data_IF_948176857114
#
_entry.id   IF_948176857114
#
_cell.length_a   1.000
_cell.length_b   1.000
_cell.length_c   1.000
_cell.angle_alpha   90.00
_cell.angle_beta   90.00
_cell.angle_gamma   90.00
#
_symmetry.space_group_name_H-M   'P 1'
#
loop_
_entity.id
_entity.type
_entity.pdbx_description
1 polymer ?
#
# COMPACT_ATOMS: atom_id res chain seq x y z
N UNK A 1 -97.00 20.05 -9.49
CA UNK A 1 -97.15 18.95 -9.33
C UNK A 1 -95.64 18.21 -9.98
N UNK A 2 -95.07 17.85 -9.22
CA UNK A 2 -94.01 18.11 -9.52
C UNK A 2 -92.94 16.47 -10.20
N UNK A 3 -92.34 16.96 -10.95
CA UNK A 3 -91.86 16.07 -11.75
C UNK A 3 -90.07 16.18 -11.32
N UNK A 4 -89.99 14.34 -11.31
CA UNK A 4 -88.49 14.17 -10.30
C UNK A 4 -87.51 13.33 -11.58
N UNK A 5 -86.64 14.53 -12.00
CA UNK A 5 -85.78 13.80 -12.66
C UNK A 5 -84.44 13.60 -12.21
N UNK A 6 -84.19 12.39 -11.91
CA UNK A 6 -83.13 11.60 -11.04
C UNK A 6 -81.82 11.91 -12.11
N UNK A 7 -80.45 12.22 -11.56
CA UNK A 7 -80.00 12.32 -12.67
C UNK A 7 -78.65 11.62 -12.24
N UNK A 8 -78.29 10.80 -13.18
CA UNK A 8 -77.56 9.14 -12.83
C UNK A 8 -75.84 9.99 -13.13
N UNK A 9 -75.16 10.40 -11.96
CA UNK A 9 -73.98 10.57 -11.77
C UNK A 9 -73.02 9.33 -12.00
N UNK A 10 -72.05 9.78 -13.57
CA UNK A 10 -71.03 8.37 -13.74
C UNK A 10 -70.12 8.20 -13.14
N UNK A 11 -69.91 6.91 -12.67
CA UNK A 11 -68.89 6.93 -11.95
C UNK A 11 -67.70 6.63 -12.94
N UNK A 12 -66.59 7.89 -12.59
CA UNK A 12 -65.51 7.64 -14.04
C UNK A 12 -64.38 6.50 -13.06
N UNK A 13 -64.10 5.52 -13.44
CA UNK A 13 -63.04 4.47 -13.23
C UNK A 13 -61.72 5.15 -13.17
N UNK A 14 -60.90 5.19 -11.93
CA UNK A 14 -59.92 5.40 -11.98
C UNK A 14 -59.18 4.17 -12.39
N UNK A 15 -57.93 4.55 -13.32
CA UNK A 15 -57.09 3.55 -13.82
C UNK A 15 -56.44 2.66 -12.71
N UNK A 16 -55.83 1.18 -13.28
CA UNK A 16 -55.25 0.14 -11.76
C UNK A 16 -53.59 0.85 -12.41
N UNK A 17 -53.51 1.06 -10.68
CA UNK A 17 -51.85 2.01 -10.19
C UNK A 17 -51.01 0.86 -10.67
N UNK A 18 -50.39 1.35 -11.63
CA UNK A 18 -48.88 0.58 -12.13
C UNK A 18 -48.00 0.31 -10.48
N UNK A 19 -47.37 -1.00 -10.64
CA UNK A 19 -46.97 -1.91 -9.42
C UNK A 19 -45.83 -0.84 -8.78
N UNK A 20 -45.76 -0.90 -7.90
CA UNK A 20 -44.48 0.40 -7.31
C UNK A 20 -43.22 -0.45 -7.26
N UNK A 21 -42.65 0.44 -8.22
CA UNK A 21 -41.25 -0.27 -7.71
C UNK A 21 -40.69 -1.00 -6.87
N UNK A 22 -40.39 -2.56 -6.68
CA UNK A 22 -39.12 -2.74 -5.25
C UNK A 22 -37.94 -2.07 -5.15
N UNK A 23 -38.08 -1.58 -4.06
CA UNK A 23 -37.01 -1.31 -3.38
C UNK A 23 -35.44 -1.95 -4.10
N UNK A 24 -34.90 -1.16 -5.12
CA UNK A 24 -33.85 -1.77 -5.51
C UNK A 24 -32.92 -2.01 -3.81
N UNK A 25 -32.39 -3.32 -3.60
CA UNK A 25 -31.37 -4.12 -2.88
C UNK A 25 -30.02 -3.25 -3.03
N UNK A 26 -30.08 -2.39 -1.32
CA UNK A 26 -28.95 -1.46 -1.81
C UNK A 26 -27.43 -2.22 -1.83
N UNK A 27 -26.36 -2.15 -2.70
CA UNK A 27 -25.35 -2.80 -2.92
C UNK A 27 -24.95 -2.85 -0.88
N UNK A 28 -24.67 -4.36 -0.37
CA UNK A 28 -24.32 -4.09 0.86
C UNK A 28 -23.14 -3.56 0.63
N UNK A 29 -22.38 -2.76 1.77
CA UNK A 29 -21.28 -2.28 1.49
C UNK A 29 -20.36 -3.55 2.15
N UNK A 30 -19.66 -3.73 1.41
CA UNK A 30 -18.31 -4.74 2.16
C UNK A 30 -17.64 -3.56 2.97
N UNK A 31 -17.95 -4.95 4.13
CA UNK A 31 -17.06 -4.47 5.62
C UNK A 31 -15.88 -3.78 5.12
N UNK A 32 -15.13 -2.47 5.56
CA UNK A 32 -14.14 -2.31 5.23
C UNK A 32 -13.32 -3.37 5.83
N UNK A 33 -11.98 -4.14 5.31
CA UNK A 33 -11.03 -4.87 6.26
C UNK A 33 -9.92 -4.03 6.01
N UNK A 34 -9.52 -4.28 7.98
CA UNK A 34 -8.17 -3.66 8.28
C UNK A 34 -6.93 -3.92 7.50
N UNK A 35 -6.03 -3.39 7.04
CA UNK A 35 -5.29 -3.55 6.25
C UNK A 35 -3.72 -4.39 7.06
N UNK A 36 -3.85 -4.82 8.52
CA UNK A 36 -2.87 -5.64 8.97
C UNK A 36 -3.27 -7.08 8.72
N UNK A 37 -4.82 -7.60 8.47
CA UNK A 37 -5.12 -9.03 8.52
C UNK A 37 -5.37 -9.17 7.24
N UNK A 38 -5.72 -8.07 6.20
CA UNK A 38 -5.13 -8.15 4.62
C UNK A 38 -3.82 -8.79 4.01
N UNK A 39 -2.88 -8.07 5.23
CA UNK A 39 -1.49 -8.81 5.04
C UNK A 39 -1.39 -9.88 5.49
N UNK A 40 -1.48 -10.01 6.54
CA UNK A 40 -1.48 -11.50 6.70
C UNK A 40 -2.21 -12.89 6.12
N UNK A 41 -3.12 -12.60 5.78
CA UNK A 41 -3.79 -13.56 4.67
C UNK A 41 -2.67 -13.34 3.34
N UNK A 42 -2.75 -12.23 2.93
CA UNK A 42 -1.75 -12.17 1.40
C UNK A 42 -0.41 -12.70 1.91
N UNK A 43 0.28 -12.81 2.97
CA UNK A 43 1.20 -13.20 3.45
C UNK A 43 1.65 -15.13 3.09
N UNK A 44 0.61 -15.44 3.74
CA UNK A 44 0.01 -16.75 4.24
C UNK A 44 -0.59 -17.47 2.99
N UNK A 45 -0.79 -16.77 1.56
CA UNK A 45 -0.82 -17.24 0.31
C UNK A 45 -0.18 -17.07 -0.57
N UNK A 46 0.94 -16.55 -0.19
CA UNK A 46 1.94 -15.84 -1.14
C UNK A 46 2.61 -17.07 -1.85
N UNK A 47 2.49 -16.95 -3.41
CA UNK A 47 3.42 -18.39 -3.78
C UNK A 47 4.53 -18.67 -3.38
N UNK A 48 5.32 -17.79 -3.12
CA UNK A 48 6.71 -17.87 -2.79
C UNK A 48 6.68 -18.76 -1.47
N UNK A 49 5.35 -18.38 -0.10
CA UNK A 49 5.35 -18.83 0.84
C UNK A 49 5.39 -20.16 1.06
N UNK A 50 4.08 -20.78 0.11
CA UNK A 50 3.77 -21.89 -0.78
C UNK A 50 4.40 -23.09 -1.37
N UNK A 51 5.38 -22.50 -2.51
CA UNK A 51 6.34 -23.22 -2.98
C UNK A 51 8.02 -23.36 -2.73
N UNK A 52 8.23 -22.10 -1.54
CA UNK A 52 9.88 -22.49 -1.47
C UNK A 52 10.42 -22.03 -2.49
N UNK A 53 10.06 -21.51 -3.32
CA UNK A 53 10.33 -20.90 -4.63
C UNK A 53 10.96 -19.59 -4.33
N UNK A 54 11.76 -18.85 -4.77
CA UNK A 54 11.81 -17.25 -4.62
C UNK A 54 11.53 -17.00 -5.83
N UNK A 55 10.33 -16.22 -6.00
CA UNK A 55 10.20 -15.32 -7.39
C UNK A 55 10.24 -14.56 -7.22
N UNK A 56 10.61 -13.33 -7.90
CA UNK A 56 10.82 -11.93 -8.01
C UNK A 56 9.36 -10.99 -8.91
N UNK A 57 8.77 -10.29 -7.99
CA UNK A 57 7.62 -9.72 -9.26
C UNK A 57 8.30 -8.54 -10.55
N UNK A 58 7.53 -8.58 -11.13
CA UNK A 58 8.09 -7.56 -12.90
C UNK A 58 7.45 -6.81 -12.58
N UNK A 59 7.50 -5.70 -12.54
CA UNK A 59 6.66 -3.80 -12.56
C UNK A 59 5.80 -3.90 -13.60
N UNK A 60 6.07 -4.83 -14.93
CA UNK A 60 4.99 -4.92 -16.11
C UNK A 60 3.69 -5.57 -15.91
N UNK A 61 3.62 -6.62 -14.86
CA UNK A 61 2.54 -7.02 -14.30
C UNK A 61 1.56 -6.06 -13.46
N UNK A 62 2.44 -5.09 -12.06
CA UNK A 62 1.53 -4.44 -11.72
C UNK A 62 2.07 -3.12 -12.27
N UNK A 63 1.57 -3.00 -14.05
CA UNK A 63 1.27 -1.32 -14.10
C UNK A 63 -0.14 -0.92 -13.60
N UNK A 64 0.16 0.67 -13.18
CA UNK A 64 -1.13 1.08 -13.00
C UNK A 64 -0.68 2.36 -13.60
N UNK A 65 -2.11 3.64 -13.25
CA UNK A 65 -2.00 4.89 -13.96
C UNK A 65 -0.64 5.42 -12.56
N UNK A 66 0.13 6.36 -13.12
CA UNK A 66 1.18 6.91 -12.63
C UNK A 66 0.26 7.84 -11.51
N UNK A 67 -0.84 8.26 -11.90
CA UNK A 67 -1.71 9.48 -11.34
C UNK A 67 -2.97 8.91 -10.20
N UNK A 68 -2.07 9.05 -8.93
CA UNK A 68 -3.80 8.42 -8.34
C UNK A 68 -4.89 9.63 -7.95
N UNK A 69 -5.96 9.16 -7.86
CA UNK A 69 -6.72 10.31 -7.25
C UNK A 69 -6.70 10.39 -5.64
N UNK A 70 -5.95 10.87 -4.51
CA UNK A 70 -5.94 11.25 -3.46
C UNK A 70 -7.47 10.98 -2.61
N UNK A 71 -8.46 11.85 -3.23
CA UNK A 71 -9.61 11.87 -2.60
C UNK A 71 -10.76 10.35 -2.78
N UNK A 72 -10.20 9.42 -3.75
CA UNK A 72 -10.51 7.85 -3.86
C UNK A 72 -10.54 6.81 -3.15
N UNK A 73 -10.29 7.30 -1.68
CA UNK A 73 -9.88 5.93 -0.49
C UNK A 73 -10.62 5.41 0.20
N UNK A 74 -11.80 5.40 -0.69
CA UNK A 74 -12.77 4.86 0.48
C UNK A 74 -13.03 3.53 1.03
N UNK A 75 -12.21 2.71 0.44
CA UNK A 75 -11.88 1.63 0.64
C UNK A 75 -11.10 1.32 1.55
N UNK A 76 -10.14 2.37 2.35
CA UNK A 76 -8.94 1.58 3.01
C UNK A 76 -9.80 2.24 4.60
N UNK A 77 -8.88 1.23 5.65
CA UNK A 77 -9.34 1.19 6.30
C UNK A 77 -7.93 1.53 7.20
N UNK A 78 -8.06 2.59 7.93
CA UNK A 78 -6.93 3.54 8.94
C UNK A 78 -6.89 3.37 10.30
N UNK A 79 -5.87 3.05 11.03
CA UNK A 79 -5.94 3.10 12.59
C UNK A 79 -6.49 4.46 12.55
N UNK A 80 -7.20 4.81 14.16
CA UNK A 80 -7.68 5.79 14.50
C UNK A 80 -6.69 7.11 15.01
N UNK A 81 -5.61 5.99 15.79
CA UNK A 81 -4.29 6.43 16.34
C UNK A 81 -3.15 5.62 16.26
N UNK A 82 -1.80 6.07 16.36
CA UNK A 82 -0.18 5.16 16.01
C UNK A 82 -0.35 4.17 16.87
N UNK A 83 -1.37 3.92 18.27
CA UNK A 83 -1.11 2.86 19.32
C UNK A 83 -1.72 1.93 18.25
N UNK A 84 -2.78 1.69 17.36
CA UNK A 84 -3.59 0.91 17.18
C UNK A 84 -3.26 0.03 15.82
N UNK A 85 -1.64 0.85 15.42
CA UNK A 85 -1.15 -0.15 14.21
C UNK A 85 -0.46 -1.43 14.78
N UNK A 86 -0.62 -2.22 14.30
CA UNK A 86 0.18 -4.00 14.32
C UNK A 86 1.51 -4.08 13.46
N UNK A 87 2.61 -3.51 14.03
CA UNK A 87 3.53 -3.50 13.59
C UNK A 87 4.56 -4.75 12.93
N UNK A 88 3.95 -5.61 13.88
CA UNK A 88 4.46 -7.33 13.50
C UNK A 88 3.79 -7.59 12.48
N UNK A 89 2.85 -7.71 11.76
CA UNK A 89 2.25 -7.78 10.36
C UNK A 89 3.27 -7.58 9.35
N UNK A 90 4.07 -6.13 9.16
CA UNK A 90 4.67 -5.60 8.56
C UNK A 90 6.47 -6.14 9.31
N UNK A 91 6.86 -6.18 9.94
CA UNK A 91 8.07 -6.27 10.67
C UNK A 91 7.79 -7.57 11.54
N UNK A 92 7.81 -8.96 11.35
CA UNK A 92 7.54 -10.15 12.03
C UNK A 92 8.55 -10.28 12.55
N UNK A 93 10.08 -9.96 12.50
CA UNK A 93 11.10 -10.46 12.84
C UNK A 93 11.81 -9.92 13.82
N UNK A 94 11.21 -8.28 13.76
CA UNK A 94 11.76 -7.04 14.34
C UNK A 94 10.74 -6.60 15.54
N UNK A 95 9.47 -6.50 15.11
CA UNK A 95 8.22 -6.40 16.17
C UNK A 95 7.45 -7.88 16.47
N UNK A 96 8.11 -8.71 17.06
CA UNK A 96 7.26 -9.63 16.91
C UNK A 96 6.51 -9.53 18.78
N UNK A 97 5.71 -10.13 19.14
CA UNK A 97 5.24 -10.31 20.43
C UNK A 97 6.12 -10.45 21.55
N UNK A 98 6.68 -9.66 22.99
CA UNK A 98 7.36 -9.96 23.58
C UNK A 98 8.64 -9.47 23.56
N UNK A 99 9.23 -8.63 22.28
CA UNK A 99 10.23 -7.83 21.87
C UNK A 99 10.19 -6.64 22.07
N UNK A 100 11.26 -6.09 22.41
CA UNK A 100 11.53 -4.60 22.40
C UNK A 100 11.14 -3.79 21.10
N UNK A 101 9.84 -3.50 20.89
CA UNK A 101 9.25 -3.37 19.82
C UNK A 101 9.95 -2.03 18.72
N UNK A 102 11.07 -2.44 18.19
CA UNK A 102 11.41 -0.96 17.46
C UNK A 102 10.50 -0.21 17.03
N UNK A 103 10.59 1.07 16.80
CA UNK A 103 9.58 1.59 15.86
C UNK A 103 10.49 2.12 14.65
N UNK A 104 9.12 2.52 13.64
CA UNK A 104 9.93 3.06 11.88
C UNK A 104 10.24 4.53 12.68
N UNK A 105 11.19 4.42 11.88
CA UNK A 105 12.07 5.69 11.69
C UNK A 105 12.18 6.48 10.46
N UNK A 106 12.03 5.85 9.27
CA UNK A 106 12.65 6.52 7.97
C UNK A 106 10.33 6.22 7.36
N UNK A 107 10.24 7.05 6.51
CA UNK A 107 9.03 7.01 5.93
C UNK A 107 8.79 7.32 4.14
N UNK A 108 9.09 7.04 3.28
CA UNK A 108 8.77 6.79 1.93
C UNK A 108 7.71 7.27 1.36
N UNK A 109 7.10 8.79 1.05
CA UNK A 109 6.09 8.86 0.85
C UNK A 109 5.57 8.62 -0.60
N UNK A 110 4.84 8.10 -1.12
CA UNK A 110 4.41 8.17 -2.41
C UNK A 110 5.98 7.18 -3.09
N UNK A 111 5.97 5.87 -2.07
CA UNK A 111 7.51 5.05 -2.58
C UNK A 111 7.37 4.31 -3.86
N UNK A 112 6.22 4.46 -4.71
CA UNK A 112 6.71 4.00 -5.85
C UNK A 112 6.71 2.50 -6.28
N UNK A 113 7.51 2.28 -7.01
CA UNK A 113 7.61 0.72 -7.04
C UNK A 113 9.15 0.01 -5.68
N UNK A 114 9.03 1.16 -4.70
CA UNK A 114 10.31 0.88 -3.39
C UNK A 114 11.78 0.78 -3.77
N UNK A 115 11.63 1.49 -4.68
CA UNK A 115 13.56 1.51 -5.16
C UNK A 115 14.94 2.20 -4.08
N UNK A 116 14.03 3.44 -3.56
CA UNK A 116 14.57 3.55 -2.41
C UNK A 116 14.50 2.99 -1.18
N UNK A 117 13.39 2.08 -0.92
CA UNK A 117 13.53 0.97 0.21
C UNK A 117 14.65 0.07 -0.07
N UNK A 118 14.71 -0.68 -1.11
CA UNK A 118 15.45 -1.33 -1.26
C UNK A 118 16.52 -0.91 -1.14
N UNK A 119 17.27 0.11 -1.40
CA UNK A 119 18.65 0.59 -1.59
C UNK A 119 18.99 1.13 -0.05
N UNK A 120 18.28 1.46 0.59
CA UNK A 120 18.12 2.13 2.35
C UNK A 120 18.70 0.90 3.17
N UNK A 121 17.29 -0.25 2.70
CA UNK A 121 17.55 -1.08 3.68
C UNK A 121 18.63 -1.86 4.26
N UNK A 122 19.81 -2.02 3.02
CA UNK A 122 21.48 -2.84 3.29
C UNK A 122 22.07 -1.82 4.10
N UNK A 123 21.94 -0.42 4.17
CA UNK A 123 22.89 0.47 4.73
C UNK A 123 22.22 0.89 5.95
N UNK A 124 21.56 0.74 6.52
CA UNK A 124 20.38 1.20 8.05
C UNK A 124 19.59 -0.21 8.14
N UNK A 125 20.33 -1.07 8.47
CA UNK A 125 20.10 -2.54 8.74
C UNK A 125 18.87 -2.04 9.80
N UNK A 126 19.25 -1.84 11.00
CA UNK A 126 18.73 -1.44 12.62
C UNK A 126 17.63 -0.30 12.61
N UNK A 127 17.35 0.05 11.31
CA UNK A 127 16.39 1.34 11.15
C UNK A 127 15.14 0.93 10.37
N UNK A 128 14.00 1.10 11.25
CA UNK A 128 12.75 0.60 10.34
C UNK A 128 12.57 1.60 9.17
N UNK A 129 12.28 1.06 8.11
CA UNK A 129 11.63 1.88 6.89
C UNK A 129 10.14 1.72 6.78
N UNK A 130 9.05 2.35 6.37
CA UNK A 130 8.11 2.42 5.87
C UNK A 130 7.71 2.81 4.46
N UNK A 131 7.65 2.09 3.32
CA UNK A 131 6.86 3.02 2.53
C UNK A 131 5.76 2.79 2.27
N UNK A 132 5.12 3.96 1.60
CA UNK A 132 3.36 4.49 1.60
C UNK A 132 3.17 4.81 0.10
N UNK A 133 2.48 4.02 -0.37
CA UNK A 133 1.68 4.01 -1.71
C UNK A 133 0.03 4.16 -1.91
N UNK A 134 -0.42 4.78 -2.46
CA UNK A 134 -2.07 4.69 -2.77
C UNK A 134 -2.16 3.87 -3.91
N UNK A 135 -1.36 3.84 -4.39
CA UNK A 135 -1.54 2.32 -6.19
C UNK A 135 -1.73 1.03 -5.55
N UNK A 136 -3.49 0.36 -5.69
CA UNK A 136 -2.79 -0.72 -5.13
C UNK A 136 -1.83 -1.91 -5.47
N UNK A 137 -1.62 -2.03 -7.05
CA UNK A 137 -0.72 -2.73 -7.59
C UNK A 137 0.46 -2.80 -7.49
N UNK A 138 1.18 -1.32 -7.39
CA UNK A 138 2.33 -0.61 -7.28
C UNK A 138 2.81 -1.16 -5.87
N UNK A 139 1.71 -0.99 -4.99
CA UNK A 139 2.19 -1.57 -3.60
C UNK A 139 2.40 -3.00 -3.16
N UNK A 140 1.34 -3.76 -3.93
CA UNK A 140 1.44 -4.98 -4.10
C UNK A 140 2.95 -5.64 -4.93
N UNK A 141 3.47 -4.85 -5.68
CA UNK A 141 4.53 -5.36 -6.44
C UNK A 141 5.72 -5.11 -5.06
N UNK A 142 5.87 -3.89 -4.28
CA UNK A 142 6.73 -3.84 -3.28
C UNK A 142 6.81 -4.75 -2.26
N UNK A 143 5.52 -5.25 -2.01
CA UNK A 143 5.13 -6.16 -0.77
C UNK A 143 5.82 -7.51 -1.39
N UNK A 144 5.35 -7.91 -2.32
CA UNK A 144 5.92 -8.90 -3.34
C UNK A 144 7.18 -9.11 -3.22
N UNK A 145 7.99 -8.24 -3.56
CA UNK A 145 9.18 -7.95 -3.94
C UNK A 145 9.92 -8.47 -2.20
N UNK A 146 9.68 -7.14 -1.38
CA UNK A 146 10.36 -7.69 -0.12
C UNK A 146 10.00 -8.68 0.09
N UNK A 147 8.87 -9.89 0.23
CA UNK A 147 8.53 -10.88 0.73
C UNK A 147 9.55 -11.79 -0.01
N UNK A 148 9.90 -11.93 -1.24
CA UNK A 148 10.69 -12.55 -2.01
C UNK A 148 11.94 -12.21 -1.76
N UNK A 149 12.13 -11.56 -1.34
CA UNK A 149 14.18 -11.13 -0.97
C UNK A 149 14.63 -11.46 0.37
N UNK A 150 13.29 -11.39 1.62
CA UNK A 150 13.30 -12.25 2.69
C UNK A 150 13.54 -13.30 2.55
N UNK A 151 12.45 -14.16 1.89
CA UNK A 151 12.98 -15.59 1.73
C UNK A 151 14.25 -15.73 0.92
N UNK A 152 14.54 -15.11 -0.15
CA UNK A 152 16.00 -14.92 -0.75
C UNK A 152 17.48 -15.31 0.41
N UNK A 153 17.22 -14.45 0.75
CA UNK A 153 18.28 -13.95 2.53
C UNK A 153 18.07 -15.53 3.36
N UNK A 154 16.98 -16.02 3.72
CA UNK A 154 16.92 -16.91 4.62
C UNK A 154 17.48 -17.99 3.97
N UNK A 155 17.32 -18.70 2.98
CA UNK A 155 17.49 -19.83 1.88
C UNK A 155 19.01 -19.89 1.69
N UNK A 156 19.58 -18.40 1.22
CA UNK A 156 21.11 -18.55 1.62
C UNK A 156 21.66 -18.59 2.66
N UNK A 157 21.38 -17.70 4.03
CA UNK A 157 21.40 -18.26 5.49
C UNK A 157 21.77 -19.85 5.70
N UNK A 158 20.55 -20.33 5.32
CA UNK A 158 20.48 -21.56 5.61
C UNK A 158 21.01 -22.85 4.98
N UNK A 159 21.74 -22.37 3.73
CA UNK A 159 22.77 -23.24 3.20
C UNK A 159 23.95 -23.02 3.32
N UNK A 160 24.17 -21.51 4.31
CA UNK A 160 25.79 -21.45 4.82
C UNK A 160 26.18 -20.37 3.42
N UNK A 161 25.26 -19.70 2.85
CA UNK A 161 26.00 -18.75 1.73
C UNK A 161 25.86 -17.34 2.16
N UNK A 162 26.38 -17.06 3.57
CA UNK A 162 26.75 -15.94 4.29
C UNK A 162 27.94 -14.96 3.72
N UNK A 163 28.20 -14.35 2.56
CA UNK A 163 29.16 -13.69 2.41
C UNK A 163 29.49 -12.19 3.54
N UNK A 164 31.00 -12.17 3.41
CA UNK A 164 30.57 -10.97 4.66
C UNK A 164 31.13 -9.96 4.09
N UNK A 165 31.53 -9.94 2.77
CA UNK A 165 31.64 -8.25 1.46
C UNK A 165 30.90 -7.45 1.69
N UNK A 166 31.46 -6.37 2.24
CA UNK A 166 29.71 -5.32 2.19
C UNK A 166 29.21 -5.67 0.39
N UNK A 167 27.97 -5.56 0.17
CA UNK A 167 27.07 -5.03 -0.86
C UNK A 167 27.06 -4.30 -1.48
N UNK A 168 28.63 -3.98 -3.19
CA UNK A 168 28.44 -2.99 -3.33
C UNK A 168 27.21 -2.47 -3.95
N UNK A 169 26.50 -1.40 -3.70
CA UNK A 169 25.42 -0.74 -4.13
C UNK A 169 26.02 -0.26 -5.42
N UNK A 170 25.49 -0.93 -6.47
CA UNK A 170 25.61 -0.62 -8.16
C UNK A 170 25.02 1.45 -8.24
N UNK A 171 26.03 2.10 -8.61
CA UNK A 171 26.04 3.44 -8.45
C UNK A 171 25.53 3.87 -9.64
N UNK A 172 25.49 3.16 -11.34
CA UNK A 172 24.88 3.26 -12.32
C UNK A 172 23.57 2.15 -12.67
N UNK A 173 22.58 2.79 -13.40
CA UNK A 173 21.71 2.11 -13.75
C UNK A 173 22.01 2.45 -14.81
N UNK A 174 22.22 0.87 -16.01
CA UNK A 174 22.31 0.82 -17.50
C UNK A 174 20.71 1.99 -17.90
N UNK A 175 21.11 2.78 -19.42
CA UNK A 175 19.96 3.41 -19.90
C UNK A 175 18.76 2.68 -20.93
N UNK A 176 19.19 1.66 -21.52
CA UNK A 176 18.22 1.27 -22.46
C UNK A 176 17.44 -0.46 -21.92
N UNK A 177 16.73 -0.59 -22.42
CA UNK A 177 15.99 -1.87 -21.86
C UNK A 177 15.07 -2.44 -20.93
N UNK A 178 13.92 -0.95 -20.05
CA UNK A 178 13.96 -1.30 -18.75
C UNK A 178 13.53 -2.68 -18.50
N UNK A 179 12.89 -3.80 -19.09
CA UNK A 179 12.54 -4.88 -18.40
C UNK A 179 13.80 -5.79 -18.46
N UNK A 180 14.78 -5.98 -19.49
CA UNK A 180 15.87 -6.63 -19.42
C UNK A 180 17.03 -6.05 -18.08
N UNK A 181 16.71 -5.03 -17.96
CA UNK A 181 17.72 -4.35 -16.82
C UNK A 181 16.92 -4.64 -15.36
N UNK A 182 16.00 -4.49 -15.39
CA UNK A 182 14.49 -4.85 -14.32
C UNK A 182 14.78 -6.24 -13.86
N UNK A 183 15.23 -6.97 -15.00
CA UNK A 183 15.30 -8.72 -14.57
C UNK A 183 16.44 -8.92 -14.09
N UNK A 184 17.70 -8.32 -14.73
CA UNK A 184 19.39 -8.57 -14.30
C UNK A 184 19.09 -8.01 -12.93
N UNK A 185 18.92 -6.69 -12.52
CA UNK A 185 18.92 -5.96 -10.98
C UNK A 185 18.48 -6.79 -10.32
N UNK A 186 16.79 -7.65 -10.33
CA UNK A 186 16.32 -8.68 -9.45
C UNK A 186 17.31 -9.84 -9.40
N UNK A 187 17.65 -10.51 -10.34
CA UNK A 187 18.69 -11.88 -10.27
C UNK A 187 20.01 -11.36 -9.56
N UNK A 188 20.56 -10.06 -9.53
CA UNK A 188 21.39 -9.50 -8.74
C UNK A 188 21.06 -9.35 -7.17
N UNK A 189 19.64 -8.73 -7.15
CA UNK A 189 19.42 -8.77 -5.82
C UNK A 189 18.92 -10.23 -4.58
N UNK A 190 18.68 -11.24 -5.50
CA UNK A 190 18.64 -12.44 -5.08
C UNK A 190 19.72 -13.17 -4.97
N UNK A 191 20.90 -13.26 -5.81
CA UNK A 191 22.02 -13.61 -5.01
C UNK A 191 23.15 -13.23 -4.29
N UNK A 192 22.63 -11.68 -3.70
CA UNK A 192 23.36 -10.96 -3.17
C UNK A 192 22.25 -11.26 -1.57
N UNK A 193 21.52 -11.81 -1.73
CA UNK A 193 20.20 -11.62 -0.76
C UNK A 193 21.18 -12.01 0.56
N UNK A 194 21.76 -13.41 0.48
CA UNK A 194 22.12 -13.77 1.99
C UNK A 194 23.19 -12.77 2.42
N UNK A 195 24.07 -11.99 1.56
CA UNK A 195 24.98 -10.96 2.45
C UNK A 195 24.48 -10.02 3.12
N UNK A 196 23.32 -9.36 2.72
CA UNK A 196 22.26 -7.80 3.08
C UNK A 196 22.13 -8.42 4.40
N UNK A 197 22.64 -7.36 5.22
CA UNK A 197 22.60 -7.17 7.06
C UNK A 197 21.35 -6.78 7.36
N UNK A 198 20.92 -7.68 7.90
CA UNK A 198 19.10 -7.25 8.12
C UNK A 198 18.61 -8.27 7.59
N UNK A 199 18.97 -8.74 6.51
CA UNK A 199 17.92 -9.53 5.01
C UNK A 199 16.36 -9.18 4.66
N UNK A 200 16.41 -7.57 4.65
CA UNK A 200 15.22 -6.91 4.14
C UNK A 200 14.59 -7.05 5.27
N UNK A 201 14.28 -7.21 6.84
CA UNK A 201 13.35 -7.18 7.53
C UNK A 201 13.19 -6.22 7.80
N UNK A 202 14.01 -4.86 8.20
CA UNK A 202 13.79 -3.53 8.31
C UNK A 202 13.13 -2.90 7.38
N UNK A 203 12.66 -3.11 6.47
CA UNK A 203 11.97 -2.40 5.10
C UNK A 203 10.42 -3.30 4.97
N UNK A 204 9.33 -2.25 4.99
CA UNK A 204 7.89 -2.95 4.51
C UNK A 204 6.86 -1.46 3.75
N UNK A 205 6.09 -1.78 3.31
CA UNK A 205 5.44 -1.18 2.63
C UNK A 205 3.62 -1.64 2.94
N UNK A 206 3.07 -0.03 2.95
CA UNK A 206 1.58 -0.17 3.32
C UNK A 206 0.70 0.09 1.99
N UNK A 207 -0.19 0.36 1.84
CA UNK A 207 -1.24 0.83 1.04
C UNK A 207 -2.16 1.77 1.55
N UNK A 208 -1.82 3.05 1.61
CA UNK A 208 -2.47 4.28 2.51
C UNK A 208 -2.27 5.80 1.79
N UNK A 209 -2.91 6.71 2.07
CA UNK A 209 -3.36 7.68 1.81
C UNK A 209 -2.71 8.89 2.67
N UNK A 210 -1.26 9.04 2.56
CA UNK A 210 -0.32 9.67 3.09
C UNK A 210 -0.83 11.13 3.55
N UNK A 211 -1.10 11.73 2.24
CA UNK A 211 -2.04 12.82 2.61
C UNK A 211 -2.55 13.28 3.85
N UNK A 212 -3.96 12.19 3.92
CA UNK A 212 -4.62 12.70 4.42
C UNK A 212 -4.82 11.50 6.30
N UNK A 213 -3.95 11.18 6.31
CA UNK A 213 -3.76 9.76 6.96
C UNK A 213 -2.15 9.61 8.10
N UNK A 214 -1.57 10.32 7.57
CA UNK A 214 -0.23 10.83 7.96
C UNK A 214 -0.05 10.49 9.77
N UNK A 215 -0.26 11.27 10.21
CA UNK A 215 -0.32 11.30 11.82
C UNK A 215 -1.41 9.83 12.37
N UNK A 216 -1.69 9.08 11.72
CA UNK A 216 -2.57 7.92 12.10
C UNK A 216 -1.85 6.82 12.61
N UNK A 217 -0.66 6.94 11.90
CA UNK A 217 0.63 6.06 11.55
C UNK A 217 1.92 6.26 12.85
N UNK A 218 2.80 7.48 13.08
CA UNK A 218 3.39 7.88 13.42
C UNK A 218 2.96 8.25 15.16
N UNK A 219 3.73 8.36 16.06
CA UNK A 219 3.87 9.16 17.08
C UNK A 219 4.52 10.99 16.65
N UNK A 220 3.91 11.63 17.53
CA UNK A 220 5.05 12.97 17.03
C UNK A 220 6.96 12.78 17.70
N UNK A 221 7.46 13.13 16.77
CA UNK A 221 8.71 13.23 16.69
C UNK A 221 9.12 11.79 16.42
N UNK A 222 8.39 11.28 15.78
CA UNK A 222 8.67 9.34 15.85
C UNK A 222 9.70 9.57 14.77
N UNK A 223 9.56 10.45 13.81
CA UNK A 223 10.15 10.20 12.52
C UNK A 223 11.50 10.66 12.01
N UNK A 224 12.57 10.33 12.30
CA UNK A 224 13.63 10.64 11.96
C UNK A 224 14.47 11.46 10.60
N UNK A 225 13.53 10.58 9.79
CA UNK A 225 14.19 11.06 8.07
C UNK A 225 12.36 10.54 7.24
N UNK A 226 12.03 11.74 6.38
CA UNK A 226 10.86 11.60 5.53
C UNK A 226 11.15 11.69 4.07
N UNK A 227 11.19 10.71 3.10
CA UNK A 227 11.21 10.93 1.94
C UNK A 227 9.82 11.27 1.50
N UNK A 228 10.14 12.30 0.18
CA UNK A 228 9.15 12.67 -1.24
C UNK A 228 10.09 13.00 -2.15
N UNK A 229 10.34 11.62 -3.20
CA UNK A 229 10.66 12.31 -3.96
C UNK A 229 9.80 12.12 -5.39
N UNK A 230 9.90 12.80 -6.23
CA UNK A 230 9.10 13.49 -7.73
C UNK A 230 7.48 13.61 -6.88
N UNK A 231 7.15 13.83 -5.91
CA UNK A 231 5.90 14.28 -5.81
C UNK A 231 4.76 15.21 -7.18
N UNK A 232 3.46 14.41 -7.41
CA UNK A 232 2.90 15.12 -8.68
C UNK A 232 2.69 16.47 -8.30
N UNK A 233 3.19 17.46 -9.42
CA UNK A 233 3.31 18.85 -9.40
C UNK A 233 2.67 19.25 -9.55
N UNK A 234 0.79 18.79 -10.05
CA UNK A 234 -0.36 19.30 -9.87
C UNK A 234 -0.42 20.88 -10.99
N UNK A 235 -0.21 20.90 -11.64
CA UNK A 235 0.09 21.95 -12.47
C UNK A 235 -0.96 23.45 -12.18
N UNK A 236 -2.18 22.54 -12.29
CA UNK A 236 -3.20 23.56 -12.59
C UNK A 236 -3.66 24.33 -11.33
N UNK A 237 -3.67 25.45 -10.85
CA UNK A 237 -4.10 25.68 -9.38
C UNK A 237 -5.33 25.15 -8.91
N UNK A 238 -6.76 24.77 -9.56
CA UNK A 238 -7.79 24.06 -9.27
C UNK A 238 -7.10 22.95 -8.66
N UNK A 239 -5.73 22.17 -8.91
CA UNK A 239 -5.80 20.62 -8.25
C UNK A 239 -4.61 21.15 -7.44
N UNK A 240 -3.73 22.40 -6.97
CA UNK A 240 -3.08 22.08 -5.96
C UNK A 240 -3.56 21.52 -4.39
N UNK A 241 -5.01 21.91 -4.15
CA UNK A 241 -5.36 20.95 -3.22
C UNK A 241 -5.04 19.17 -3.04
N UNK A 242 -4.57 19.01 -3.92
CA UNK A 242 -4.21 17.23 -4.33
C UNK A 242 -2.68 17.20 -4.35
N UNK A 243 -1.94 18.25 -3.79
CA UNK A 243 -0.28 18.31 -3.93
C UNK A 243 -0.14 17.95 -2.73
N UNK A 244 1.15 16.47 -2.46
CA UNK A 244 0.74 15.94 -1.25
C UNK A 244 1.82 16.96 -0.51
N UNK A 245 2.92 17.63 -0.74
CA UNK A 245 3.25 18.65 -0.27
C UNK A 245 2.63 20.11 -0.34
N UNK A 246 1.92 20.58 0.11
CA UNK A 246 1.28 21.49 0.43
C UNK A 246 1.68 22.14 1.79
N UNK A 247 1.10 23.56 2.17
CA UNK A 247 0.54 24.45 3.29
C UNK A 247 -0.07 23.75 4.50
N UNK A 248 -1.10 23.29 3.43
CA UNK A 248 -2.42 22.25 4.68
C UNK A 248 -1.82 21.31 5.32
N UNK A 249 -1.05 20.46 4.31
CA UNK A 249 0.20 19.14 4.57
C UNK A 249 1.10 19.28 5.86
N UNK A 250 1.62 20.36 5.40
CA UNK A 250 2.66 20.87 6.62
C UNK A 250 2.20 21.21 7.70
N UNK A 251 1.38 22.28 7.87
CA UNK A 251 1.00 22.34 9.17
C UNK A 251 0.10 21.72 9.89
N UNK A 252 -0.40 20.08 8.99
CA UNK A 252 -0.84 19.63 9.94
C UNK A 252 -0.16 18.58 10.56
N UNK A 253 0.89 18.30 9.96
CA UNK A 253 1.83 17.21 10.04
C UNK A 253 3.33 17.76 10.67
N UNK A 254 3.27 18.81 11.24
CA UNK A 254 4.21 19.31 12.19
C UNK A 254 4.17 19.56 13.71
#
# INVERSE_FOLDING_TARGET
RLDDSGSAESAIALPPRLPTRSPSMGKRKRAARDNTSVLREQEAQHPNAIAGKVVIPQKRWYRQRAHANPFSDHSLVYPAQPSDMDWSAHYPELCAPGTDAKRVEFADIGCGFGGLLMRLAPLFPDTLMLGMEIRTQVTQYVHDKIHALRLAHKQAVSAGDVGTDPVELASELPENDEDLEEKEANERMVREAGRVAGGYQNISVIRSNAMKFLPNFFERDQLTKIFFLFPDPHFKARKHKARIISYVYHMANC
#
